data_IF_495846397737
#
_entry.id   IF_495846397737
#
_cell.length_a   1.000
_cell.length_b   1.000
_cell.length_c   1.000
_cell.angle_alpha   90.00
_cell.angle_beta   90.00
_cell.angle_gamma   90.00
#
_symmetry.space_group_name_H-M   'P 1'
#
loop_
_entity.id
_entity.type
_entity.pdbx_description
1 polymer ?
#
# COMPACT_ATOMS: atom_id res chain seq x y z
N UNK A 1 5.33 -18.25 12.20
CA UNK A 1 6.14 -16.83 10.90
C UNK A 1 6.21 -15.53 11.71
N UNK A 2 7.66 -14.76 11.85
CA UNK A 2 7.39 -13.39 11.99
C UNK A 2 8.10 -12.36 10.49
N UNK A 3 7.07 -11.70 10.59
CA UNK A 3 7.05 -10.28 10.04
C UNK A 3 7.23 -9.07 10.60
N UNK A 4 8.16 -8.30 10.34
CA UNK A 4 8.53 -7.24 11.11
C UNK A 4 9.00 -5.88 10.21
N UNK A 5 7.83 -4.86 9.89
CA UNK A 5 8.03 -3.72 9.22
C UNK A 5 8.77 -2.94 10.30
N UNK A 6 9.57 -2.05 9.67
CA UNK A 6 10.81 -1.21 10.20
C UNK A 6 9.79 0.25 10.25
N UNK A 7 8.90 0.89 11.21
CA UNK A 7 7.93 1.63 11.01
C UNK A 7 8.72 2.94 10.56
N UNK A 8 9.84 2.94 11.05
CA UNK A 8 10.74 4.47 10.53
C UNK A 8 11.09 4.70 9.72
N UNK A 9 11.33 3.48 8.79
CA UNK A 9 11.64 3.38 6.98
C UNK A 9 10.55 3.91 6.15
N UNK A 10 9.39 3.65 6.75
CA UNK A 10 7.90 3.68 5.47
C UNK A 10 7.73 5.28 5.57
N UNK A 11 7.66 5.60 4.07
CA UNK A 11 8.09 6.51 3.52
C UNK A 11 6.75 6.64 1.91
N UNK A 12 6.27 8.22 1.67
CA UNK A 12 5.93 8.30 0.70
C UNK A 12 7.00 8.69 -0.06
N UNK A 13 7.89 7.99 -1.78
CA UNK A 13 8.65 8.85 -2.23
C UNK A 13 7.87 9.64 -3.29
N UNK A 14 7.89 10.52 -3.88
CA UNK A 14 7.42 11.27 -5.05
C UNK A 14 7.91 10.41 -6.26
N UNK A 15 6.91 10.37 -6.96
CA UNK A 15 7.28 9.66 -8.24
C UNK A 15 7.70 11.21 -9.21
N UNK A 16 8.75 11.21 -10.04
CA UNK A 16 8.84 12.33 -11.20
C UNK A 16 7.56 12.26 -11.72
N UNK A 17 6.83 13.65 -12.10
CA UNK A 17 5.76 14.19 -12.90
C UNK A 17 5.53 13.51 -14.12
N UNK A 18 4.64 12.79 -14.21
CA UNK A 18 4.48 12.21 -15.76
C UNK A 18 4.04 14.00 -16.71
N UNK A 19 5.05 13.45 -17.51
CA UNK A 19 5.59 14.68 -18.40
C UNK A 19 4.17 14.46 -19.40
N UNK A 20 3.19 16.08 -19.31
CA UNK A 20 2.50 16.21 -19.57
C UNK A 20 1.93 16.15 -20.67
N UNK A 21 0.81 15.42 -21.17
CA UNK A 21 0.57 14.92 -22.89
C UNK A 21 -0.03 16.68 -23.08
N UNK A 22 0.46 17.04 -24.26
CA UNK A 22 0.30 18.37 -25.08
C UNK A 22 -1.57 18.39 -24.89
N UNK A 23 -1.99 18.81 -24.22
CA UNK A 23 -3.68 18.95 -24.43
C UNK A 23 -4.79 18.85 -22.88
N UNK A 24 -4.01 18.61 -22.09
CA UNK A 24 -4.74 18.80 -20.25
C UNK A 24 -4.15 19.95 -20.11
N UNK A 25 -6.06 20.54 -19.77
CA UNK A 25 -6.14 22.10 -19.19
C UNK A 25 -5.41 21.81 -17.87
N UNK A 26 -4.92 23.18 -17.45
CA UNK A 26 -4.24 23.69 -16.11
C UNK A 26 -5.05 23.54 -14.80
N UNK A 27 -5.05 22.11 -14.49
CA UNK A 27 -5.47 21.26 -13.63
C UNK A 27 -4.07 21.40 -12.35
N UNK A 28 -4.53 21.13 -11.30
CA UNK A 28 -3.55 21.44 -10.08
C UNK A 28 -2.35 19.92 -10.30
N UNK A 29 -1.23 20.34 -10.42
CA UNK A 29 -0.02 19.25 -10.65
C UNK A 29 -0.35 18.25 -9.65
N UNK A 30 -0.90 17.18 -10.39
CA UNK A 30 -1.06 15.21 -9.84
C UNK A 30 0.56 15.32 -9.62
N UNK A 31 0.12 14.89 -7.74
CA UNK A 31 1.68 14.27 -7.65
C UNK A 31 1.35 12.93 -7.14
N UNK A 32 1.73 12.26 -8.02
CA UNK A 32 2.05 10.42 -7.38
C UNK A 32 2.90 10.37 -6.61
N UNK A 33 2.70 9.56 -5.54
CA UNK A 33 3.49 8.88 -4.39
C UNK A 33 3.90 7.21 -4.50
N UNK A 34 5.05 6.14 -4.27
CA UNK A 34 5.06 5.08 -4.08
C UNK A 34 5.40 5.10 -2.68
N UNK A 35 4.78 3.72 -2.32
CA UNK A 35 4.78 3.57 -0.42
C UNK A 35 6.42 2.88 -0.83
N UNK A 36 7.01 3.35 -0.11
CA UNK A 36 8.58 2.40 0.41
C UNK A 36 8.45 1.85 1.63
N UNK A 37 9.16 0.82 2.44
CA UNK A 37 9.65 0.28 3.59
C UNK A 37 10.47 -0.72 3.35
N UNK A 38 11.26 -0.86 4.99
CA UNK A 38 11.93 -2.34 4.83
C UNK A 38 11.35 -3.19 5.94
N UNK A 39 11.51 -4.05 5.95
CA UNK A 39 10.98 -5.48 6.26
C UNK A 39 12.38 -6.75 6.84
N UNK A 40 11.90 -7.42 7.72
CA UNK A 40 12.88 -8.69 7.96
C UNK A 40 11.67 -9.46 8.27
N UNK A 41 11.41 -10.91 7.53
CA UNK A 41 11.09 -12.12 7.69
C UNK A 41 11.66 -13.20 7.84
N UNK A 42 11.13 -14.26 8.75
CA UNK A 42 11.44 -15.44 8.70
C UNK A 42 11.04 -16.89 7.76
N UNK A 43 9.76 -16.38 7.22
CA UNK A 43 9.49 -16.85 6.26
C UNK A 43 9.14 -16.80 4.74
N UNK A 44 8.30 -17.50 3.60
CA UNK A 44 8.20 -16.57 2.62
C UNK A 44 6.69 -15.61 2.77
N UNK A 45 6.90 -14.16 2.69
CA UNK A 45 5.80 -13.21 2.61
C UNK A 45 5.00 -12.85 1.33
N UNK A 46 4.12 -12.60 1.39
CA UNK A 46 3.14 -12.05 0.32
C UNK A 46 2.72 -10.52 0.90
N UNK A 47 3.17 -9.18 -0.08
CA UNK A 47 2.51 -7.95 0.84
C UNK A 47 1.57 -7.25 0.02
N UNK A 48 1.06 -7.00 0.24
CA UNK A 48 -0.20 -5.90 -0.89
C UNK A 48 -0.74 -4.51 0.12
N UNK A 49 -0.41 -3.65 -0.68
CA UNK A 49 -0.80 -2.12 -0.18
C UNK A 49 -2.22 -1.80 -0.41
N UNK A 50 -3.14 -1.27 0.61
CA UNK A 50 -4.72 -1.19 0.10
C UNK A 50 -4.58 0.63 0.53
N UNK A 51 -5.62 0.96 0.26
CA UNK A 51 -5.89 2.45 0.44
C UNK A 51 -7.46 2.71 0.13
N UNK A 52 -8.38 3.33 1.59
CA UNK A 52 -9.32 3.09 1.80
C UNK A 52 -10.35 2.36 1.32
N UNK A 53 -9.36 1.52 2.44
CA UNK A 53 -10.08 0.13 2.10
C UNK A 53 -10.67 0.08 3.65
N UNK A 54 -11.66 -1.25 3.68
CA UNK A 54 -12.39 -1.45 5.38
C UNK A 54 -12.11 -2.78 5.28
N UNK A 55 -11.79 -2.75 6.64
CA UNK A 55 -11.67 -4.72 7.06
C UNK A 55 -12.83 -5.37 7.57
N UNK A 56 -12.48 -6.34 7.01
CA UNK A 56 -13.72 -7.60 7.42
C UNK A 56 -12.88 -9.02 8.04
N UNK A 57 -13.56 -9.21 8.69
CA UNK A 57 -12.85 -10.29 9.36
C UNK A 57 -13.50 -11.94 8.91
N UNK A 58 -13.28 -12.88 8.38
CA UNK A 58 -13.54 -14.22 7.75
C UNK A 58 -13.12 -15.43 8.71
N UNK A 59 -13.49 -16.11 9.25
CA UNK A 59 -12.99 -17.35 9.85
C UNK A 59 -11.28 -16.98 10.75
N UNK A 60 -11.33 -15.82 11.42
CA UNK A 60 -9.99 -15.09 12.52
C UNK A 60 -9.14 -14.90 11.35
N UNK A 61 -9.34 -14.56 9.52
CA UNK A 61 -8.67 -13.87 9.24
C UNK A 61 -9.01 -12.66 8.40
N UNK A 62 -8.29 -11.46 8.47
CA UNK A 62 -8.50 -10.33 8.11
C UNK A 62 -8.41 -9.97 6.74
N UNK A 63 -9.55 -9.47 6.13
CA UNK A 63 -9.09 -9.27 4.63
C UNK A 63 -9.61 -7.57 4.38
N UNK A 64 -8.77 -7.19 3.54
CA UNK A 64 -8.69 -5.63 3.36
C UNK A 64 -9.76 -5.43 1.52
N UNK A 65 -10.47 -4.60 1.67
CA UNK A 65 -11.81 -4.35 0.44
C UNK A 65 -11.10 -3.00 0.16
N UNK A 66 -10.88 -2.86 -0.72
CA UNK A 66 -10.62 -1.09 -1.40
C UNK A 66 -12.28 -0.49 -1.54
N UNK A 67 -12.32 0.78 -1.92
CA UNK A 67 -13.20 1.15 -2.28
C UNK A 67 -13.14 1.28 -4.50
N UNK A 68 -11.87 0.74 -4.66
CA UNK A 68 -11.69 0.42 -5.95
C UNK A 68 -10.51 -0.57 -6.63
N UNK A 69 -10.62 -0.77 -7.32
CA UNK A 69 -9.48 -1.99 -7.60
C UNK A 69 -7.75 -1.43 -7.78
N UNK A 70 -8.08 -0.17 -8.46
CA UNK A 70 -7.01 1.07 -8.18
C UNK A 70 -6.59 1.10 -7.24
N UNK A 71 -7.01 1.23 -5.85
CA UNK A 71 -6.26 1.21 -4.75
C UNK A 71 -5.97 0.21 -3.64
N UNK A 72 -5.58 -1.08 -4.75
CA UNK A 72 -4.59 -1.98 -4.05
C UNK A 72 -3.36 -2.09 -5.03
N UNK A 73 -2.30 -2.48 -4.49
CA UNK A 73 -1.61 -3.02 -5.01
C UNK A 73 -0.86 -3.76 -5.75
N UNK A 74 -0.54 -4.54 -6.65
CA UNK A 74 0.02 -5.89 -6.97
C UNK A 74 0.29 -6.72 -5.83
N UNK A 75 0.36 -7.89 -5.58
CA UNK A 75 0.48 -8.68 -4.62
C UNK A 75 2.29 -9.25 -4.71
N UNK A 76 3.19 -8.69 -3.97
CA UNK A 76 4.66 -9.22 -4.06
C UNK A 76 4.96 -9.94 -3.11
N UNK A 77 5.49 -11.17 -3.67
CA UNK A 77 6.20 -12.26 -3.04
C UNK A 77 7.81 -12.08 -2.79
N UNK A 78 8.01 -12.28 -1.17
CA UNK A 78 9.06 -12.43 -1.05
C UNK A 78 9.73 -13.52 -0.50
N UNK A 79 11.17 -14.27 -0.36
CA UNK A 79 11.39 -15.22 0.44
C UNK A 79 12.04 -14.62 1.84
N UNK A 80 12.55 -15.49 2.86
CA UNK A 80 13.25 -15.05 4.25
C UNK A 80 13.88 -14.45 3.76
N UNK A 81 14.14 -13.33 4.85
CA UNK A 81 15.29 -12.58 4.50
C UNK A 81 14.79 -11.16 5.58
N UNK A 82 16.63 -10.49 5.50
CA UNK A 82 16.19 -9.01 6.79
C UNK A 82 16.90 -8.24 5.93
N UNK A 83 16.55 -6.77 6.17
CA UNK A 83 17.00 -5.77 5.25
C UNK A 83 16.35 -5.66 3.90
N UNK A 84 15.18 -6.63 4.09
CA UNK A 84 14.31 -6.59 2.41
C UNK A 84 13.69 -5.34 2.60
N UNK A 85 13.53 -4.41 1.45
CA UNK A 85 12.96 -4.06 1.32
C UNK A 85 11.05 -3.32 0.17
N UNK A 86 10.32 -3.32 0.18
CA UNK A 86 9.01 -3.26 -0.36
C UNK A 86 9.24 -1.94 -1.22
N UNK A 87 8.78 -2.12 -2.64
CA UNK A 87 8.83 -1.23 -3.65
C UNK A 87 8.04 -1.51 -4.53
N UNK A 88 6.99 -0.42 -5.11
CA UNK A 88 6.46 -1.24 -6.69
C UNK A 88 6.25 0.12 -7.66
N UNK A 89 7.39 0.62 -8.31
CA UNK A 89 7.27 2.02 -8.81
C UNK A 89 6.28 1.98 -9.69
N UNK A 90 5.78 1.04 -10.16
CA UNK A 90 4.38 0.86 -11.46
C UNK A 90 3.00 0.88 -10.04
N UNK A 91 2.88 1.32 -8.97
CA UNK A 91 1.73 1.38 -8.34
C UNK A 91 1.84 3.09 -7.68
N UNK A 92 1.10 3.79 -7.73
CA UNK A 92 1.38 4.95 -7.13
C UNK A 92 -0.26 5.65 -6.96
N UNK A 93 -0.08 6.51 -5.69
CA UNK A 93 -1.31 7.49 -5.17
C UNK A 93 -0.57 8.52 -5.45
N UNK A 94 -2.27 9.29 -5.49
CA UNK A 94 -2.25 10.51 -5.24
C UNK A 94 -3.26 11.07 -4.25
N UNK A 95 -2.95 11.29 -2.81
CA UNK A 95 -3.54 11.33 -1.82
C UNK A 95 -3.91 12.95 -1.88
N UNK A 96 -3.78 13.81 -2.99
CA UNK A 96 -4.72 14.75 -2.73
C UNK A 96 -6.01 14.81 -3.68
N UNK A 97 -6.49 13.45 -4.27
CA UNK A 97 -7.45 13.28 -4.67
C UNK A 97 -9.03 12.84 -3.66
N UNK A 98 -7.93 12.84 -1.76
CA UNK A 98 -9.11 12.62 -0.78
C UNK A 98 -8.97 13.88 -0.10
N UNK A 99 -10.35 13.83 0.23
CA UNK A 99 -10.62 14.61 1.63
C UNK A 99 -9.31 14.78 2.92
N UNK A 100 -9.29 15.99 3.68
CA UNK A 100 -8.54 15.58 5.00
C UNK A 100 -9.44 14.70 5.91
N UNK A 101 -10.29 14.37 5.89
CA UNK A 101 -10.99 13.32 6.57
C UNK A 101 -10.51 12.26 6.57
N UNK A 102 -10.18 12.21 5.03
CA UNK A 102 -10.52 10.64 4.27
C UNK A 102 -8.72 10.17 4.26
N UNK A 103 -7.56 11.35 4.98
CA UNK A 103 -6.52 10.68 4.99
C UNK A 103 -6.35 9.83 6.46
N UNK A 104 -7.17 10.43 7.26
CA UNK A 104 -7.34 9.32 8.49
C UNK A 104 -7.76 8.36 8.02
N UNK A 105 -7.81 7.69 9.54
CA UNK A 105 -8.70 6.47 9.90
C UNK A 105 -10.38 7.11 10.02
N UNK A 106 -11.01 6.73 9.69
CA UNK A 106 -12.51 7.04 9.48
C UNK A 106 -13.50 5.87 10.78
N UNK A 107 -13.23 6.68 11.12
CA UNK A 107 -14.38 5.24 13.32
C UNK A 107 -15.64 5.05 12.38
N UNK A 108 -15.84 5.93 11.93
CA UNK A 108 -17.60 6.00 11.86
C UNK A 108 -17.82 4.68 10.90
N UNK A 109 -16.60 4.72 9.79
CA UNK A 109 -16.83 3.62 8.42
C UNK A 109 -15.99 2.69 8.80
N UNK A 110 -15.28 2.61 9.81
CA UNK A 110 -13.84 1.55 9.85
C UNK A 110 -12.81 1.70 8.98
N UNK A 111 -12.81 2.81 7.68
CA UNK A 111 -11.97 2.79 7.03
C UNK A 111 -10.41 3.27 7.12
N UNK A 112 -9.50 2.51 6.41
CA UNK A 112 -8.37 2.82 6.97
C UNK A 112 -7.89 3.31 5.31
N UNK A 113 -6.68 4.65 5.72
CA UNK A 113 -6.43 5.19 4.57
C UNK A 113 -5.15 4.58 3.79
N UNK A 114 -4.45 3.99 4.84
CA UNK A 114 -3.92 2.93 4.13
C UNK A 114 -3.12 1.95 4.77
N UNK A 115 -3.64 0.54 4.44
CA UNK A 115 -3.03 -0.94 5.28
C UNK A 115 -1.52 -1.72 4.65
N UNK A 116 -0.53 -1.77 5.01
CA UNK A 116 0.42 -3.10 4.77
C UNK A 116 -0.27 -4.15 5.36
N UNK A 117 -0.77 -5.03 4.11
CA UNK A 117 -1.29 -6.12 4.62
C UNK A 117 -0.15 -7.39 4.19
N UNK A 118 0.52 -7.98 5.20
CA UNK A 118 2.00 -8.93 5.34
C UNK A 118 1.58 -10.10 5.48
N UNK A 119 1.22 -11.13 4.28
CA UNK A 119 0.92 -12.43 4.65
C UNK A 119 1.84 -13.42 4.53
N UNK A 120 2.28 -14.50 5.54
CA UNK A 120 2.89 -15.46 5.27
C UNK A 120 2.60 -16.44 3.88
N UNK A 121 2.94 -16.57 3.56
CA UNK A 121 3.14 -17.56 1.77
C UNK A 121 3.51 -18.70 2.03
N UNK A 122 3.03 -19.64 2.73
CA UNK A 122 3.10 -20.68 2.98
C UNK A 122 3.48 -21.89 1.92
N UNK A 123 3.21 -21.32 1.03
CA UNK A 123 2.99 -22.51 -0.31
C UNK A 123 2.92 -23.59 -0.93
N UNK A 124 2.27 -24.23 -1.74
CA UNK A 124 2.42 -25.39 -1.75
C UNK A 124 3.92 -25.98 -1.24
N UNK A 125 4.33 -26.72 -0.50
CA UNK A 125 5.79 -27.66 -0.45
C UNK A 125 6.37 -28.56 -1.67
#
# INVERSE_FOLDING_TARGET
SLINIRKDTLRLVKCSEEVKTPGEEVSKAKVHYNVEFTFDTDARVAITIYYQASEEFHNGVASYIPRDNSLQSETVHYKRGVCQQFCVPSHTVDPSEWSEEELGFDMDREVYPMVVHAVVDEGEE
#
